data_IF_668771336834
#
_entry.id   IF_668771336834
#
_cell.length_a   1.000
_cell.length_b   1.000
_cell.length_c   1.000
_cell.angle_alpha   90.00
_cell.angle_beta   90.00
_cell.angle_gamma   90.00
#
_symmetry.space_group_name_H-M   'P 1'
#
loop_
_entity.id
_entity.type
_entity.pdbx_description
1 polymer ?
#
# COMPACT_ATOMS: atom_id res chain seq x y z
N UNK A 1 12.35 -0.78 -10.29
CA UNK A 1 13.82 -1.29 -10.70
C UNK A 1 14.00 -2.35 -11.50
N UNK A 2 15.12 -2.51 -12.14
CA UNK A 2 15.22 -3.80 -13.15
C UNK A 2 16.43 -4.76 -12.73
N UNK A 3 16.31 -5.83 -13.61
CA UNK A 3 17.27 -7.26 -13.18
C UNK A 3 18.08 -7.20 -14.08
N UNK A 4 19.20 -7.60 -13.35
CA UNK A 4 20.14 -7.68 -14.01
C UNK A 4 20.40 -7.70 -15.71
N UNK A 5 19.69 -8.10 -15.95
CA UNK A 5 18.98 -8.07 -17.95
C UNK A 5 18.56 -6.73 -18.15
N UNK A 6 18.37 -5.79 -17.46
CA UNK A 6 17.60 -4.35 -17.79
C UNK A 6 16.22 -4.58 -17.65
N UNK A 7 15.63 -5.71 -17.49
CA UNK A 7 13.90 -5.71 -17.52
C UNK A 7 13.38 -5.69 -16.06
N UNK A 8 12.58 -5.16 -15.68
CA UNK A 8 11.93 -5.17 -14.28
C UNK A 8 11.10 -6.12 -14.16
N UNK A 9 11.36 -6.43 -12.75
CA UNK A 9 10.43 -7.79 -12.58
C UNK A 9 9.53 -7.17 -12.20
N UNK A 10 8.11 -8.51 -11.74
CA UNK A 10 7.02 -8.20 -11.91
C UNK A 10 6.65 -7.06 -10.70
N UNK A 11 5.29 -6.95 -11.00
CA UNK A 11 4.48 -5.98 -10.33
C UNK A 11 4.13 -6.52 -9.36
N UNK A 12 3.65 -5.93 -8.18
CA UNK A 12 2.90 -6.52 -7.13
C UNK A 12 2.20 -5.44 -6.73
N UNK A 13 0.78 -5.90 -6.38
CA UNK A 13 -0.25 -5.10 -5.93
C UNK A 13 -0.73 -6.10 -4.20
N UNK A 14 -0.64 -4.59 -3.34
CA UNK A 14 -1.12 -5.49 -2.09
C UNK A 14 -2.12 -4.88 -1.83
N UNK A 15 -3.01 -5.45 -1.32
CA UNK A 15 -4.90 -4.67 -1.28
C UNK A 15 -4.86 -4.80 0.78
N UNK A 16 -5.11 -4.06 0.63
CA UNK A 16 -5.14 -3.81 2.39
C UNK A 16 -6.29 -3.15 2.80
N UNK A 17 -7.06 -4.00 3.67
CA UNK A 17 -8.71 -3.85 4.08
C UNK A 17 -8.86 -3.00 5.07
N UNK A 18 -8.26 -2.76 6.20
CA UNK A 18 -8.30 -2.30 7.21
C UNK A 18 -7.67 -0.90 8.06
N UNK A 19 -6.29 -1.11 7.59
CA UNK A 19 -5.79 -0.08 7.92
C UNK A 19 -4.28 0.96 6.67
N UNK A 20 -4.34 1.71 7.43
CA UNK A 20 -3.47 2.35 5.83
C UNK A 20 -2.11 2.22 5.95
N UNK A 21 -1.31 2.39 5.22
CA UNK A 21 0.14 1.69 5.49
C UNK A 21 0.84 3.81 5.03
N UNK A 22 1.74 3.95 5.18
CA UNK A 22 3.12 2.57 6.25
C UNK A 22 2.12 2.82 7.71
N UNK A 23 1.16 3.00 8.25
CA UNK A 23 0.67 2.99 9.76
C UNK A 23 0.63 1.08 9.97
N UNK A 24 -0.01 0.12 9.25
CA UNK A 24 0.34 -1.23 8.67
C UNK A 24 1.76 -1.39 9.14
N UNK A 25 2.33 -1.81 9.94
CA UNK A 25 3.75 -2.23 10.02
C UNK A 25 4.00 -3.32 9.55
N UNK A 26 3.01 -4.35 9.62
CA UNK A 26 3.41 -5.39 8.80
C UNK A 26 3.44 -5.60 7.36
N UNK A 27 2.34 -5.07 6.85
CA UNK A 27 2.57 -4.65 5.32
C UNK A 27 3.39 -4.02 4.91
N UNK A 28 3.85 -2.78 5.57
CA UNK A 28 4.80 -1.75 4.92
C UNK A 28 6.23 -2.37 5.03
N UNK A 29 6.87 -3.16 5.81
CA UNK A 29 7.57 -3.98 6.26
C UNK A 29 7.43 -4.85 4.40
N UNK A 30 6.58 -5.79 4.15
CA UNK A 30 5.93 -6.73 3.28
C UNK A 30 6.80 -5.71 2.09
N UNK A 31 6.25 -5.00 1.59
CA UNK A 31 6.15 -3.71 0.50
C UNK A 31 7.62 -3.35 0.43
N UNK A 32 8.28 -3.15 1.55
CA UNK A 32 9.50 -2.45 1.53
C UNK A 32 10.46 -3.57 1.00
N UNK A 33 10.43 -4.71 1.55
CA UNK A 33 11.37 -5.92 1.59
C UNK A 33 11.07 -6.13 0.02
N UNK A 34 10.26 -6.62 -0.24
CA UNK A 34 10.01 -6.90 -1.78
C UNK A 34 10.59 -5.23 -2.82
N UNK A 35 9.80 -4.00 -2.82
CA UNK A 35 10.96 -2.96 -3.61
C UNK A 35 12.22 -3.19 -3.07
N UNK A 36 13.01 -3.45 -2.45
CA UNK A 36 14.42 -3.81 -2.43
C UNK A 36 15.11 -4.55 -3.12
N UNK A 37 14.39 -5.71 -3.34
CA UNK A 37 14.45 -7.07 -3.92
C UNK A 37 13.69 -6.46 -5.58
N UNK A 38 13.64 -5.51 -6.15
CA UNK A 38 13.46 -4.39 -7.12
C UNK A 38 12.00 -4.80 -7.91
N UNK A 39 11.22 -5.39 -7.48
CA UNK A 39 9.54 -5.37 -7.79
C UNK A 39 9.09 -4.04 -7.72
N UNK A 40 7.84 -4.28 -8.75
CA UNK A 40 7.51 -2.49 -8.49
C UNK A 40 6.46 -2.86 -7.37
N UNK A 41 6.20 -2.24 -6.16
CA UNK A 41 5.00 -2.38 -5.25
C UNK A 41 4.07 -1.33 -5.75
N UNK A 42 2.69 -1.55 -5.50
CA UNK A 42 1.73 -0.89 -4.87
C UNK A 42 0.60 -0.79 -3.50
N UNK A 43 0.36 -0.40 -3.23
CA UNK A 43 -0.56 -0.54 -1.59
C UNK A 43 -2.24 0.40 -2.33
N UNK A 44 -3.28 -0.83 -2.41
CA UNK A 44 -4.11 0.04 -2.00
C UNK A 44 -4.90 -0.30 -0.18
N UNK A 45 -4.97 1.01 0.04
CA UNK A 45 -5.28 0.93 1.65
C UNK A 45 -6.41 1.62 1.64
N UNK A 46 -7.35 1.56 3.05
CA UNK A 46 -7.90 2.57 3.70
C UNK A 46 -6.81 4.00 3.50
N UNK A 47 -7.82 5.53 3.91
CA UNK A 47 -7.18 6.45 4.40
C UNK A 47 -7.72 5.85 6.15
N UNK A 48 -6.55 6.95 6.85
CA UNK A 48 -6.96 7.02 8.22
C UNK A 48 -6.11 7.43 9.24
N UNK A 49 -6.27 7.40 9.90
CA UNK A 49 -4.53 7.65 11.29
C UNK A 49 -3.86 9.16 10.76
N UNK A 50 -4.56 9.84 10.41
CA UNK A 50 -3.84 11.05 9.75
C UNK A 50 -3.20 10.90 8.31
N UNK A 51 -3.10 9.46 8.04
CA UNK A 51 -2.69 9.46 5.95
C UNK A 51 -3.88 9.46 5.34
N UNK A 52 -3.86 10.79 5.01
CA UNK A 52 -5.37 10.88 4.74
C UNK A 52 -5.05 11.61 2.97
N UNK A 53 -3.80 11.24 2.33
CA UNK A 53 -3.58 11.48 0.97
C UNK A 53 -4.03 10.54 0.01
N UNK A 54 -4.50 10.54 -1.02
CA UNK A 54 -5.31 9.51 -1.75
C UNK A 54 -4.24 8.61 -2.48
N UNK A 55 -2.94 9.66 -2.48
CA UNK A 55 -2.19 8.81 -3.81
C UNK A 55 -0.81 9.38 -2.78
N UNK A 56 0.35 8.66 -2.66
CA UNK A 56 1.77 9.66 -2.40
C UNK A 56 2.16 7.90 -2.65
N UNK A 57 4.04 8.57 -3.52
CA UNK A 57 4.77 7.51 -3.37
C UNK A 57 5.99 7.53 -2.08
N UNK A 58 5.95 6.19 -1.22
CA UNK A 58 6.84 6.46 -0.28
C UNK A 58 7.78 5.12 -0.56
N UNK A 59 9.03 5.74 -0.50
CA UNK A 59 10.51 4.78 -0.52
C UNK A 59 10.16 4.05 -1.92
N UNK A 60 9.74 4.55 -2.91
CA UNK A 60 9.44 3.74 -4.10
C UNK A 60 8.35 3.33 -4.54
N UNK A 61 7.29 3.18 -3.30
CA UNK A 61 6.18 2.32 -3.17
C UNK A 61 4.67 3.06 -2.98
N UNK A 62 4.10 2.90 -4.71
CA UNK A 62 2.78 3.76 -4.88
C UNK A 62 2.07 3.27 -3.46
N UNK A 63 1.33 4.29 -3.16
CA UNK A 63 0.56 4.24 -2.37
C UNK A 63 -1.14 4.79 -2.49
N UNK A 64 -1.95 3.86 -2.52
CA UNK A 64 -3.00 4.54 -3.18
C UNK A 64 -4.03 4.27 -1.92
N UNK A 65 -4.69 5.38 -1.62
CA UNK A 65 -6.08 5.40 -0.25
C UNK A 65 -7.32 5.60 -0.90
N UNK A 66 -8.12 5.17 -0.26
CA UNK A 66 -9.50 5.41 -0.34
C UNK A 66 -10.63 5.75 0.95
N UNK A 67 -10.99 6.64 1.01
CA UNK A 67 -11.94 6.49 2.10
C UNK A 67 -12.70 5.47 2.62
N UNK A 68 -12.90 5.00 4.11
CA UNK A 68 -14.00 4.37 3.98
C UNK A 68 -15.34 4.87 3.83
N UNK A 69 -16.42 3.84 3.61
CA UNK A 69 -17.34 4.30 4.26
C UNK A 69 -18.20 4.41 5.45
N UNK A 70 -19.28 5.70 5.39
CA UNK A 70 -19.84 5.74 6.80
C UNK A 70 -20.48 4.39 7.38
N UNK A 71 -20.88 3.80 6.94
CA UNK A 71 -21.43 2.65 6.94
C UNK A 71 -20.81 1.40 7.58
N UNK A 72 -19.52 1.48 6.81
CA UNK A 72 -18.27 0.84 7.06
C UNK A 72 -17.99 0.93 8.70
N UNK A 73 -17.74 2.41 8.96
CA UNK A 73 -17.36 2.77 9.77
C UNK A 73 -17.80 2.75 11.44
N UNK A 74 -19.40 2.38 10.65
CA UNK A 74 -20.31 1.99 11.86
C UNK A 74 -20.36 0.90 12.25
N UNK A 75 -19.48 0.33 11.39
CA UNK A 75 -18.94 -1.23 11.46
C UNK A 75 -19.93 -2.22 12.05
N UNK A 76 -20.71 -1.70 13.28
CA UNK A 76 -21.93 -2.73 13.77
C UNK A 76 -23.02 -2.92 12.26
N UNK A 77 -23.45 -2.00 11.84
CA UNK A 77 -23.68 -2.12 11.04
C UNK A 77 -23.22 -3.42 9.72
N UNK A 78 -22.27 -4.00 10.66
CA UNK A 78 -21.75 -4.86 9.75
C UNK A 78 -20.89 -6.26 9.71
#
# INVERSE_FOLDING_TARGET
>A
MRDRAGRRKAAVLIIVENLPVPFDRRVWMESTTLRENGYDVAVICPTGRQYDSLYEEIDGIHVYRHPLPPEVSSAAGY
#
